data_IF_326624881072
#
_entry.id   IF_326624881072
#
_cell.length_a   1.000
_cell.length_b   1.000
_cell.length_c   1.000
_cell.angle_alpha   90.00
_cell.angle_beta   90.00
_cell.angle_gamma   90.00
#
_symmetry.space_group_name_H-M   'P 1'
#
loop_
_entity.id
_entity.type
_entity.pdbx_description
1 polymer ?
#
# COMPACT_ATOMS: atom_id res chain seq x y z
N UNK A 1 30.83 -18.24 85.27
CA UNK A 1 30.83 -16.66 84.31
C UNK A 1 31.28 -17.38 83.00
N UNK A 2 31.39 -18.78 82.32
CA UNK A 2 32.04 -18.67 80.70
C UNK A 2 30.47 -19.05 80.38
N UNK A 3 29.18 -19.54 80.42
CA UNK A 3 28.81 -19.75 79.69
C UNK A 3 27.48 -19.30 79.03
N UNK A 4 27.58 -17.40 79.67
CA UNK A 4 26.72 -16.76 79.27
C UNK A 4 27.21 -15.83 77.99
N UNK A 5 28.55 -15.80 77.80
CA UNK A 5 29.20 -15.57 76.26
C UNK A 5 29.07 -16.16 75.30
N UNK A 6 28.81 -17.43 75.13
CA UNK A 6 28.68 -18.19 73.90
C UNK A 6 27.62 -18.01 73.28
N UNK A 7 26.17 -18.30 74.12
CA UNK A 7 25.20 -17.87 74.11
C UNK A 7 24.71 -16.63 73.34
N UNK A 8 25.32 -15.14 73.54
CA UNK A 8 25.32 -14.07 73.51
C UNK A 8 25.70 -13.96 71.96
N UNK A 9 26.70 -14.56 71.71
CA UNK A 9 27.64 -14.42 70.63
C UNK A 9 26.57 -15.40 69.41
N UNK A 10 26.28 -16.58 69.25
CA UNK A 10 25.50 -17.23 68.57
C UNK A 10 24.00 -16.34 68.19
N UNK A 11 23.82 -15.76 69.23
CA UNK A 11 22.55 -14.71 69.21
C UNK A 11 22.74 -13.76 68.71
N UNK A 12 24.20 -13.24 68.70
CA UNK A 12 24.29 -12.12 67.36
C UNK A 12 24.89 -12.24 66.17
N UNK A 13 25.83 -13.71 66.14
CA UNK A 13 25.66 -13.79 64.74
C UNK A 13 24.61 -14.49 63.94
N UNK A 14 23.50 -14.71 64.65
CA UNK A 14 22.46 -15.50 64.56
C UNK A 14 21.40 -14.07 63.48
N UNK A 15 21.45 -12.98 64.49
CA UNK A 15 21.01 -11.68 63.75
C UNK A 15 21.41 -11.25 63.06
N UNK A 16 22.90 -10.93 62.74
CA UNK A 16 23.37 -10.90 61.57
C UNK A 16 22.96 -11.45 60.32
N UNK A 17 23.32 -12.71 60.64
CA UNK A 17 22.81 -13.47 59.05
C UNK A 17 21.31 -13.66 58.81
N UNK A 18 20.55 -13.35 59.60
CA UNK A 18 18.99 -13.19 59.16
C UNK A 18 18.97 -11.43 58.44
N UNK A 19 19.86 -10.08 59.37
CA UNK A 19 19.81 -8.93 58.51
C UNK A 19 20.22 -9.25 57.33
N UNK A 20 21.25 -10.01 57.41
CA UNK A 20 22.14 -10.21 55.75
C UNK A 20 20.98 -10.78 54.76
N UNK A 21 21.04 -11.69 55.21
CA UNK A 21 19.59 -12.60 54.10
C UNK A 21 18.74 -11.36 53.43
N UNK A 22 18.23 -10.75 54.25
CA UNK A 22 17.17 -9.87 54.13
C UNK A 22 17.49 -8.75 53.42
N UNK A 23 18.86 -8.58 53.78
CA UNK A 23 19.16 -7.45 52.49
C UNK A 23 19.62 -7.84 51.30
N UNK A 24 19.69 -9.22 51.11
CA UNK A 24 20.11 -9.98 50.07
C UNK A 24 18.89 -10.30 49.09
N UNK A 25 17.67 -10.37 50.21
CA UNK A 25 16.32 -10.86 49.25
C UNK A 25 16.31 -9.41 48.74
N UNK A 26 16.54 -8.45 49.58
CA UNK A 26 16.00 -6.80 49.38
C UNK A 26 16.56 -6.68 48.30
N UNK A 27 17.87 -6.94 47.92
CA UNK A 27 18.25 -6.56 46.78
C UNK A 27 18.33 -7.24 45.51
N UNK A 28 17.87 -8.76 45.81
CA UNK A 28 17.57 -9.52 45.08
C UNK A 28 16.08 -8.50 44.14
N UNK A 29 14.99 -8.18 44.92
CA UNK A 29 13.99 -7.95 44.46
C UNK A 29 14.21 -6.33 43.64
N UNK A 30 15.17 -5.57 44.41
CA UNK A 30 15.43 -4.21 43.62
C UNK A 30 16.21 -4.27 42.34
N UNK A 31 16.90 -5.21 42.52
CA UNK A 31 17.33 -5.57 40.74
C UNK A 31 16.69 -6.37 39.74
N UNK A 32 15.88 -6.87 40.65
CA UNK A 32 14.56 -7.81 39.08
C UNK A 32 13.97 -6.55 39.05
N UNK A 33 13.03 -5.80 39.93
CA UNK A 33 11.94 -4.69 39.36
C UNK A 33 13.31 -3.95 38.38
N UNK A 34 14.46 -3.83 38.65
CA UNK A 34 15.20 -2.82 37.62
C UNK A 34 15.45 -3.16 36.08
N UNK A 35 15.98 -5.00 36.38
CA UNK A 35 16.23 -5.38 35.31
C UNK A 35 14.36 -5.56 34.38
N UNK A 36 13.02 -5.26 35.01
CA UNK A 36 11.79 -5.84 34.48
C UNK A 36 11.14 -4.24 33.92
N UNK A 37 11.98 -3.38 34.69
CA UNK A 37 11.64 -2.00 33.85
C UNK A 37 12.89 -1.77 32.70
N UNK A 38 13.92 -1.94 33.00
CA UNK A 38 15.02 -1.77 31.36
C UNK A 38 14.67 -2.90 30.47
N UNK A 39 13.86 -4.13 30.28
CA UNK A 39 12.79 -4.86 29.18
C UNK A 39 12.03 -3.62 28.81
N UNK A 40 11.49 -2.92 29.89
CA UNK A 40 10.24 -2.64 29.25
C UNK A 40 10.78 -0.81 28.20
N UNK A 41 12.41 -0.75 28.74
CA UNK A 41 12.40 0.43 28.31
C UNK A 41 13.16 0.88 27.18
N UNK A 42 14.26 -0.86 26.85
CA UNK A 42 14.95 -0.91 25.87
C UNK A 42 14.66 -1.45 24.74
N UNK A 43 13.54 -2.33 24.88
CA UNK A 43 12.77 -2.31 23.86
C UNK A 43 11.80 -1.40 23.11
N UNK A 44 11.52 -0.30 23.43
CA UNK A 44 11.16 1.11 22.72
C UNK A 44 12.56 1.73 22.02
N UNK A 45 12.62 2.34 20.73
CA UNK A 45 13.90 2.96 20.80
C UNK A 45 13.70 4.48 21.32
N UNK A 46 14.48 4.67 22.08
CA UNK A 46 14.54 5.76 22.73
C UNK A 46 14.45 7.13 22.31
N UNK A 47 13.00 7.49 22.01
CA UNK A 47 12.90 8.77 21.33
C UNK A 47 11.44 8.48 20.14
N UNK A 48 11.05 6.90 20.15
CA UNK A 48 10.04 7.21 19.43
C UNK A 48 8.42 8.04 20.40
N UNK A 49 8.46 8.46 19.77
CA UNK A 49 7.19 9.86 19.93
C UNK A 49 5.89 9.09 19.25
N UNK A 50 4.55 9.34 19.88
CA UNK A 50 3.26 8.81 18.54
C UNK A 50 2.79 9.99 19.45
N UNK A 51 2.89 10.75 17.73
CA UNK A 51 2.42 11.92 17.82
C UNK A 51 1.21 12.38 16.95
N UNK A 52 0.10 13.15 17.01
CA UNK A 52 -0.57 13.75 15.30
C UNK A 52 0.37 14.13 14.53
N UNK A 53 0.30 13.47 13.03
CA UNK A 53 0.55 13.89 12.06
C UNK A 53 0.06 15.24 11.43
N UNK A 54 0.93 15.83 11.09
CA UNK A 54 0.89 17.76 10.59
C UNK A 54 -0.29 17.21 9.79
N UNK A 55 -1.26 17.81 9.46
CA UNK A 55 -1.91 17.86 7.65
C UNK A 55 -1.75 19.54 7.64
N UNK A 56 -1.36 19.71 6.64
CA UNK A 56 -1.24 21.13 5.69
C UNK A 56 -2.35 21.50 6.04
N UNK A 57 -2.47 23.12 5.83
CA UNK A 57 -3.28 24.00 6.27
C UNK A 57 -4.07 24.17 4.61
N UNK A 58 -3.28 23.79 3.72
CA UNK A 58 -3.66 23.54 2.01
C UNK A 58 -3.75 22.44 1.66
N UNK A 59 -4.95 21.76 1.44
CA UNK A 59 -5.25 20.51 0.61
C UNK A 59 -5.17 20.38 -0.82
N UNK A 60 -5.19 20.19 -1.89
CA UNK A 60 -5.75 19.60 -2.69
C UNK A 60 -5.37 18.87 -3.52
N UNK A 61 -6.23 18.18 -4.78
CA UNK A 61 -6.47 16.85 -5.21
C UNK A 61 -6.98 17.42 -6.89
N UNK A 62 -6.09 16.69 -7.58
CA UNK A 62 -5.64 17.16 -9.13
C UNK A 62 -6.50 19.08 -9.35
N UNK A 63 -5.64 19.95 -8.82
CA UNK A 63 -6.09 21.36 -9.19
C UNK A 63 -7.61 21.56 -8.09
N UNK A 64 -8.06 20.96 -8.09
CA UNK A 64 -9.13 21.38 -6.78
C UNK A 64 -9.30 21.55 -5.02
N UNK A 65 -9.48 22.25 -4.35
CA UNK A 65 -8.97 22.61 -3.13
C UNK A 65 -9.90 22.04 -1.96
N UNK A 66 -9.39 21.09 -1.14
CA UNK A 66 -10.05 20.44 -0.25
C UNK A 66 -10.59 21.34 0.98
N UNK A 67 -11.87 21.28 0.81
CA UNK A 67 -12.39 22.66 2.28
C UNK A 67 -12.23 22.06 3.39
N UNK A 68 -11.24 22.38 3.78
CA UNK A 68 -10.18 21.53 5.79
C UNK A 68 -11.35 22.56 6.59
N UNK A 69 -11.68 23.28 6.36
CA UNK A 69 -12.47 24.67 7.05
C UNK A 69 -14.05 24.14 7.40
N UNK A 70 -14.07 23.23 6.69
CA UNK A 70 -15.39 22.28 7.28
C UNK A 70 -14.99 21.23 7.77
N UNK A 71 -15.21 21.25 9.73
CA UNK A 71 -14.80 20.18 10.75
C UNK A 71 -15.13 18.44 10.02
N UNK A 72 -15.56 18.42 9.43
CA UNK A 72 -16.32 17.11 9.06
C UNK A 72 -15.46 16.84 7.98
N UNK A 73 -14.77 17.94 6.89
CA UNK A 73 -13.59 17.30 6.13
C UNK A 73 -12.77 17.08 6.72
N UNK A 74 -12.42 18.46 7.50
CA UNK A 74 -11.01 17.82 8.43
C UNK A 74 -10.86 16.69 9.33
N UNK A 75 -11.94 16.09 9.71
CA UNK A 75 -11.83 15.12 10.78
C UNK A 75 -11.40 14.21 9.82
N UNK A 76 -12.41 13.73 8.40
CA UNK A 76 -11.81 12.99 7.77
C UNK A 76 -10.62 13.23 7.18
N UNK A 77 -10.06 13.83 6.99
CA UNK A 77 -8.32 14.01 6.66
C UNK A 77 -7.41 13.40 7.57
N UNK A 78 -7.83 14.08 8.67
CA UNK A 78 -7.29 13.74 10.19
C UNK A 78 -7.16 12.29 10.38
N UNK A 79 -7.90 11.14 10.22
CA UNK A 79 -8.43 9.96 10.11
C UNK A 79 -7.44 9.40 9.61
N UNK A 80 -7.38 9.70 8.22
CA UNK A 80 -6.39 8.96 7.02
C UNK A 80 -5.21 9.36 6.89
N UNK A 81 -4.66 10.85 7.54
CA UNK A 81 -3.32 10.68 7.91
C UNK A 81 -3.20 10.12 8.94
N UNK A 82 -3.88 10.29 9.79
CA UNK A 82 -3.86 9.06 11.11
C UNK A 82 -3.13 7.55 10.76
N UNK A 83 -4.79 7.23 9.69
CA UNK A 83 -4.33 5.84 9.57
C UNK A 83 -2.78 5.54 9.04
N UNK A 84 -3.00 6.38 7.74
CA UNK A 84 -1.46 6.06 6.69
C UNK A 84 -0.80 6.66 7.42
N UNK A 85 0.00 7.20 8.56
CA UNK A 85 1.05 7.14 9.25
C UNK A 85 1.08 6.70 9.84
N UNK A 86 0.78 5.42 10.68
CA UNK A 86 0.67 4.43 11.45
C UNK A 86 0.83 2.97 10.99
N UNK A 87 0.08 3.03 9.88
CA UNK A 87 0.30 1.33 9.24
C UNK A 87 1.47 1.51 8.51
N UNK A 88 2.61 1.35 9.11
CA UNK A 88 4.07 1.71 9.12
C UNK A 88 4.15 0.55 7.63
N UNK A 89 4.03 -0.53 8.15
CA UNK A 89 4.27 -1.79 7.15
C UNK A 89 3.68 -1.01 5.56
N UNK A 90 2.54 -1.00 5.38
CA UNK A 90 1.79 -0.93 4.52
C UNK A 90 2.51 0.36 3.96
N UNK A 91 2.27 1.26 4.48
CA UNK A 91 2.91 2.58 3.58
C UNK A 91 4.26 2.70 3.38
N UNK A 92 5.52 2.02 3.93
CA UNK A 92 6.74 1.94 3.97
C UNK A 92 6.89 1.04 2.71
N UNK A 93 5.68 0.10 2.32
CA UNK A 93 5.86 -0.91 0.66
C UNK A 93 5.27 0.01 -0.02
N UNK A 94 4.18 0.92 0.50
CA UNK A 94 3.80 1.80 -0.81
C UNK A 94 4.95 2.77 -1.41
N UNK A 95 5.36 3.59 -0.19
CA UNK A 95 6.72 3.95 -0.84
C UNK A 95 7.71 3.05 -1.98
N UNK A 96 7.66 1.96 -1.38
CA UNK A 96 8.83 1.16 -2.17
C UNK A 96 8.62 0.86 -3.55
N UNK A 97 6.90 0.59 -3.29
CA UNK A 97 6.74 0.21 -4.54
C UNK A 97 6.37 1.66 -5.65
N UNK A 98 6.21 2.71 -4.86
CA UNK A 98 6.15 3.71 -6.13
C UNK A 98 7.25 4.09 -6.98
N UNK A 99 8.15 3.87 -6.07
CA UNK A 99 9.29 3.90 -7.03
C UNK A 99 9.48 3.16 -8.33
N UNK A 100 9.23 1.98 -8.40
CA UNK A 100 9.03 0.72 -9.55
C UNK A 100 7.60 1.08 -10.18
N UNK A 101 6.75 1.79 -9.67
CA UNK A 101 5.21 1.62 -10.43
C UNK A 101 4.85 3.06 -10.95
N UNK A 102 5.46 4.26 -10.53
CA UNK A 102 4.95 5.52 -11.02
C UNK A 102 5.58 5.65 -12.19
N UNK A 103 6.98 5.70 -12.26
CA UNK A 103 7.25 5.99 -13.85
C UNK A 103 6.60 4.83 -15.05
N UNK A 104 5.98 3.75 -14.79
CA UNK A 104 4.95 3.26 -15.32
C UNK A 104 3.31 4.45 -15.70
N UNK A 105 3.40 4.30 -14.74
CA UNK A 105 2.18 4.71 -14.34
C UNK A 105 1.86 6.50 -15.16
N UNK A 106 2.46 7.34 -14.53
CA UNK A 106 3.04 8.84 -15.35
C UNK A 106 2.71 9.18 -16.24
N UNK A 107 3.20 8.56 -17.41
CA UNK A 107 3.35 8.83 -18.96
C UNK A 107 2.22 8.73 -19.31
N UNK A 108 1.30 7.33 -18.79
CA UNK A 108 0.01 7.02 -19.35
C UNK A 108 -0.85 8.46 -18.85
N UNK A 109 -1.02 8.05 -17.39
CA UNK A 109 -1.94 9.81 -17.31
C UNK A 109 -1.54 10.34 -17.75
N UNK A 110 -0.48 11.25 -17.58
CA UNK A 110 0.20 12.73 -18.19
C UNK A 110 -0.45 12.09 -20.14
N UNK A 111 -0.12 11.07 -20.90
CA UNK A 111 -0.70 10.95 -22.70
C UNK A 111 -2.10 10.90 -22.86
N UNK A 112 -2.91 10.56 -21.41
CA UNK A 112 -4.30 10.72 -21.48
C UNK A 112 -4.85 11.76 -20.77
N UNK A 113 -4.39 12.96 -20.48
CA UNK A 113 -4.71 14.39 -19.96
C UNK A 113 -5.14 13.86 -18.49
N UNK A 114 -5.09 13.02 -18.00
CA UNK A 114 -5.41 12.76 -16.28
C UNK A 114 -4.62 13.40 -15.60
N UNK A 115 -4.88 14.04 -14.43
CA UNK A 115 -3.90 14.64 -13.38
C UNK A 115 -3.25 13.58 -12.57
N UNK A 116 -1.79 14.15 -12.50
CA UNK A 116 -1.18 13.13 -11.87
C UNK A 116 -1.04 12.49 -10.76
N UNK A 117 -2.05 13.23 -9.96
CA UNK A 117 -2.07 12.93 -8.49
C UNK A 117 -3.13 11.45 -8.40
N UNK A 118 -3.89 11.11 -9.65
CA UNK A 118 -4.67 9.77 -9.82
C UNK A 118 -3.44 8.74 -9.99
N UNK A 119 -2.40 8.52 -9.97
CA UNK A 119 -1.29 7.62 -9.71
C UNK A 119 -1.69 7.01 -7.88
N UNK A 120 -2.11 8.09 -6.96
CA UNK A 120 -2.24 7.83 -5.40
C UNK A 120 -3.31 7.06 -5.40
N UNK A 121 -4.39 7.44 -5.55
CA UNK A 121 -5.70 6.15 -6.50
C UNK A 121 -5.23 4.56 -6.48
N UNK A 122 -4.53 4.39 -7.51
CA UNK A 122 -3.88 3.35 -7.23
C UNK A 122 -3.16 2.75 -6.07
N UNK A 123 -2.66 3.72 -5.90
CA UNK A 123 -2.05 3.40 -4.08
C UNK A 123 -3.07 2.80 -3.13
N UNK A 124 -4.68 3.74 -3.25
CA UNK A 124 -4.86 3.85 -2.32
C UNK A 124 -6.28 2.75 -2.84
N UNK A 125 -6.45 1.86 -3.73
CA UNK A 125 -6.93 0.87 -4.33
C UNK A 125 -6.38 -0.76 -4.02
N UNK A 126 -4.66 -0.93 -4.05
CA UNK A 126 -4.21 -1.88 -3.99
C UNK A 126 -2.86 -1.99 -3.69
N UNK A 127 -2.39 -0.45 -2.76
CA UNK A 127 -0.38 -0.69 -2.09
C UNK A 127 0.05 -0.91 -3.49
N UNK A 128 -0.44 -0.62 -4.42
CA UNK A 128 0.71 -0.91 -6.18
C UNK A 128 0.86 -2.54 -6.19
N UNK A 129 -0.30 -3.36 -6.05
CA UNK A 129 0.40 -4.55 -5.71
C UNK A 129 -1.23 -5.44 -7.07
N UNK A 130 -0.92 -6.26 -7.42
CA UNK A 130 -1.88 -7.54 -7.97
C UNK A 130 -2.90 -7.98 -6.75
N UNK A 131 -3.69 -8.12 -6.44
CA UNK A 131 -4.24 -8.48 -5.37
C UNK A 131 -5.82 -8.30 -5.98
N UNK A 132 -6.69 -9.71 -5.60
CA UNK A 132 -7.73 -9.38 -5.53
C UNK A 132 -8.84 -9.68 -4.30
N UNK A 133 -9.64 -8.54 -4.35
CA UNK A 133 -10.67 -8.09 -3.71
C UNK A 133 -11.73 -9.33 -3.10
N UNK A 134 -12.25 -9.42 -2.03
CA UNK A 134 -13.37 -10.30 -1.70
C UNK A 134 -14.66 -10.39 -2.81
N UNK A 135 -14.80 -9.29 -3.15
CA UNK A 135 -15.70 -8.89 -4.35
C UNK A 135 -15.52 -9.81 -5.50
N UNK A 136 -14.37 -9.71 -5.70
CA UNK A 136 -13.28 -10.08 -7.27
C UNK A 136 -12.94 -8.81 -8.38
N UNK A 137 -13.13 -7.60 -7.43
CA UNK A 137 -12.42 -6.67 -7.78
C UNK A 137 -10.52 -6.75 -7.74
N UNK A 138 -9.45 -6.53 -9.23
CA UNK A 138 -8.72 -7.18 -9.32
C UNK A 138 -7.44 -6.31 -9.77
N UNK A 139 -6.41 -6.47 -9.57
CA UNK A 139 -4.89 -5.63 -9.97
C UNK A 139 -4.61 -4.05 -8.83
N UNK A 140 -4.05 -3.85 -9.65
CA UNK A 140 -3.58 -2.20 -8.99
C UNK A 140 -4.51 -1.22 -9.19
N UNK A 141 -5.24 -1.33 -10.64
CA UNK A 141 -6.54 -0.57 -9.95
C UNK A 141 -7.71 -1.04 -9.74
N UNK A 142 -7.71 -2.32 -8.93
CA UNK A 142 -9.02 -2.86 -8.62
C UNK A 142 -10.62 -2.91 -9.30
N UNK A 143 -10.24 -3.32 -11.13
CA UNK A 143 -11.38 -3.46 -11.94
C UNK A 143 -11.89 -4.33 -11.73
N UNK A 144 -13.18 -4.20 -11.45
CA UNK A 144 -14.52 -5.05 -11.21
C UNK A 144 -14.35 -5.81 -12.77
N UNK A 145 -14.66 -7.20 -12.99
CA UNK A 145 -14.58 -7.50 -14.60
C UNK A 145 -15.36 -6.85 -15.09
N UNK A 146 -16.44 -6.66 -15.28
CA UNK A 146 -18.02 -5.75 -16.36
C UNK A 146 -17.48 -4.43 -16.45
N UNK A 147 -16.22 -3.56 -15.23
CA UNK A 147 -15.94 -2.26 -15.48
C UNK A 147 -14.98 -2.40 -16.54
N UNK A 148 -13.71 -3.48 -15.85
CA UNK A 148 -12.59 -3.35 -16.78
C UNK A 148 -12.84 -3.99 -18.42
N UNK A 149 -13.82 -4.76 -18.89
CA UNK A 149 -14.52 -5.10 -19.95
C UNK A 149 -14.84 -3.34 -20.52
N UNK A 150 -15.26 -3.27 -20.32
CA UNK A 150 -16.45 -1.67 -20.98
C UNK A 150 -14.89 -1.36 -21.30
N UNK A 151 -14.28 -0.66 -20.49
CA UNK A 151 -13.33 0.03 -20.83
C UNK A 151 -11.93 -0.59 -21.49
N UNK A 152 -11.94 -1.61 -22.23
CA UNK A 152 -11.23 -2.47 -23.51
C UNK A 152 -10.46 -3.61 -22.83
N UNK A 153 -10.70 -3.57 -21.32
CA UNK A 153 -9.77 -4.82 -21.33
C UNK A 153 -9.81 -6.04 -21.32
N UNK A 154 -9.18 -6.84 -22.12
CA UNK A 154 -9.76 -8.56 -22.17
C UNK A 154 -9.52 -9.43 -20.82
N UNK A 155 -10.48 -9.89 -20.27
CA UNK A 155 -10.84 -10.69 -19.33
C UNK A 155 -11.12 -12.21 -19.16
N UNK A 156 -10.42 -13.05 -19.30
CA UNK A 156 -11.04 -14.67 -19.95
C UNK A 156 -10.22 -15.49 -18.59
N UNK A 157 -10.45 -16.83 -19.31
CA UNK A 157 -9.32 -17.75 -17.94
C UNK A 157 -8.03 -17.84 -18.60
N UNK A 158 -7.39 -17.26 -19.84
CA UNK A 158 -6.13 -17.49 -20.32
C UNK A 158 -5.35 -16.25 -19.54
N UNK A 159 -6.36 -15.14 -20.15
CA UNK A 159 -5.83 -13.34 -20.00
C UNK A 159 -6.65 -12.70 -19.30
N UNK A 160 -5.89 -11.76 -18.27
CA UNK A 160 -7.07 -11.06 -17.46
C UNK A 160 -5.79 -9.55 -17.61
N UNK A 161 -6.29 -8.82 -18.44
CA UNK A 161 -5.31 -7.90 -18.62
C UNK A 161 -5.71 -6.30 -17.07
N UNK A 162 -6.59 -6.88 -16.43
CA UNK A 162 -6.71 -6.07 -15.09
C UNK A 162 -5.43 -6.33 -14.47
N UNK A 163 -4.20 -7.06 -14.46
CA UNK A 163 -3.42 -7.52 -13.73
C UNK A 163 -2.10 -6.77 -14.81
N UNK A 164 -2.28 -6.83 -15.85
CA UNK A 164 -1.43 -5.63 -16.46
C UNK A 164 -1.31 -4.32 -16.21
N UNK A 165 -0.36 -3.19 -14.99
CA UNK A 165 -0.42 -2.77 -15.19
C UNK A 165 -0.57 -1.34 -16.31
N UNK A 166 -0.11 -1.60 -17.15
CA UNK A 166 0.00 -0.33 -18.33
C UNK A 166 -1.44 -0.45 -18.88
N UNK A 167 -1.86 -1.31 -18.99
CA UNK A 167 -3.49 -1.21 -20.10
C UNK A 167 -4.56 -0.73 -18.99
N UNK A 168 -4.19 -1.87 -17.46
CA UNK A 168 -4.97 -1.64 -16.64
C UNK A 168 -4.85 0.29 -16.55
N UNK A 169 -4.03 1.31 -16.06
CA UNK A 169 -3.92 2.23 -16.40
C UNK A 169 -4.43 3.06 -17.30
N UNK A 170 -4.57 2.20 -18.66
CA UNK A 170 -5.14 2.95 -19.78
C UNK A 170 -6.48 2.74 -19.62
N UNK A 171 -7.07 2.06 -18.97
CA UNK A 171 -8.72 1.53 -18.86
C UNK A 171 -8.95 2.34 -17.83
N UNK A 172 -8.17 2.93 -16.55
CA UNK A 172 -8.60 3.53 -15.67
C UNK A 172 -8.87 5.04 -16.01
N UNK A 173 -7.54 5.63 -16.97
CA UNK A 173 -7.92 7.05 -17.85
C UNK A 173 -8.98 7.75 -17.90
N UNK A 174 -9.74 6.12 -19.35
CA UNK A 174 -11.20 6.20 -19.82
C UNK A 174 -11.92 6.74 -18.98
N UNK A 175 -11.80 5.35 -17.57
CA UNK A 175 -13.12 5.62 -16.42
C UNK A 175 -12.65 6.59 -16.08
N UNK A 176 -11.74 7.62 -15.83
CA UNK A 176 -12.19 8.84 -15.30
C UNK A 176 -12.25 9.91 -15.87
N UNK A 177 -12.00 9.92 -17.53
CA UNK A 177 -12.09 10.79 -17.79
C UNK A 177 -13.83 10.82 -18.20
N UNK A 178 -14.16 9.95 -18.14
CA UNK A 178 -15.37 9.41 -18.51
C UNK A 178 -17.05 10.44 -17.41
N UNK A 179 -16.04 9.45 -15.98
CA UNK A 179 -16.22 10.42 -14.57
C UNK A 179 -16.54 11.87 -14.80
N UNK A 180 -15.42 12.55 -14.77
CA UNK A 180 -15.16 13.65 -15.11
C UNK A 180 -15.87 14.59 -16.07
N UNK A 181 -16.20 14.08 -17.16
CA UNK A 181 -17.33 14.63 -18.34
C UNK A 181 -18.71 14.42 -17.55
N UNK A 182 -19.29 13.62 -16.55
CA UNK A 182 -19.88 13.25 -15.94
C UNK A 182 -20.78 14.35 -14.77
N UNK A 183 -19.43 14.85 -13.51
CA UNK A 183 -19.65 15.73 -12.97
C UNK A 183 -18.76 15.98 -12.82
N UNK A 184 -17.83 16.96 -13.47
CA UNK A 184 -17.23 18.27 -13.87
C UNK A 184 -16.42 18.56 -12.11
N UNK A 185 -16.15 17.52 -12.02
CA UNK A 185 -14.93 17.58 -11.02
C UNK A 185 -14.00 16.45 -10.76
N UNK A 186 -13.47 16.35 -10.37
CA UNK A 186 -11.65 15.06 -9.99
C UNK A 186 -12.14 14.58 -8.86
N UNK A 187 -12.69 15.36 -7.93
CA UNK A 187 -12.95 14.96 -6.25
C UNK A 187 -13.84 13.78 -6.49
N UNK A 188 -15.00 14.55 -7.63
CA UNK A 188 -16.59 13.71 -7.71
C UNK A 188 -16.08 12.19 -8.70
N UNK A 189 -14.75 12.39 -9.93
CA UNK A 189 -14.50 11.37 -10.22
C UNK A 189 -13.84 10.06 -9.65
N UNK A 190 -13.09 10.73 -8.93
CA UNK A 190 -12.11 9.98 -7.63
C UNK A 190 -13.26 9.28 -6.85
N UNK A 191 -14.26 9.67 -6.47
CA UNK A 191 -15.16 9.17 -5.32
C UNK A 191 -16.38 8.14 -6.54
N UNK A 192 -16.29 8.72 -7.77
CA UNK A 192 -17.32 7.82 -8.18
C UNK A 192 -15.90 6.58 -8.40
N UNK A 193 -14.88 6.27 -8.34
CA UNK A 193 -14.05 4.86 -8.97
C UNK A 193 -14.20 3.82 -7.81
N UNK A 194 -14.45 4.34 -6.67
CA UNK A 194 -15.40 3.56 -5.30
C UNK A 194 -16.57 2.88 -5.48
N UNK A 195 -17.83 4.07 -5.88
CA UNK A 195 -19.03 3.70 -5.34
C UNK A 195 -20.01 3.39 -6.87
N UNK A 196 -18.78 3.59 -7.96
CA UNK A 196 -19.35 3.14 -9.30
C UNK A 196 -20.11 4.96 -9.67
N UNK A 197 -20.14 5.11 -11.09
CA UNK A 197 -21.01 6.27 -11.84
C UNK A 197 -21.91 6.32 -11.16
N UNK A 198 -23.40 4.84 -11.48
CA UNK A 198 -24.49 5.22 -11.82
C UNK A 198 -24.98 5.70 -10.49
N UNK A 199 -23.98 4.86 -9.25
CA UNK A 199 -24.07 5.19 -8.07
C UNK A 199 -24.29 6.36 -7.57
N UNK A 200 -22.60 7.47 -7.73
CA UNK A 200 -22.95 8.99 -7.61
C UNK A 200 -23.87 9.53 -8.23
N UNK A 201 -24.00 9.29 -9.33
CA UNK A 201 -25.37 9.75 -9.75
C UNK A 201 -26.44 9.96 -9.18
N UNK A 202 -26.90 8.34 -8.70
CA UNK A 202 -28.10 8.15 -7.66
C UNK A 202 -28.10 8.91 -6.82
N UNK A 203 -27.24 9.79 -5.69
CA UNK A 203 -26.84 9.97 -4.55
C UNK A 203 -26.50 11.44 -4.54
N UNK A 204 -26.16 12.52 -5.51
CA UNK A 204 -26.11 13.04 -5.76
C UNK A 204 -27.66 14.02 -6.40
N UNK A 205 -28.49 13.13 -7.10
CA UNK A 205 -29.77 13.32 -7.39
C UNK A 205 -30.53 13.39 -6.05
N UNK A 206 -30.59 12.24 -5.48
CA UNK A 206 -31.64 11.84 -4.78
C UNK A 206 -30.79 12.96 -3.14
N UNK A 207 -29.73 13.10 -3.00
CA UNK A 207 -29.29 13.95 -1.90
C UNK A 207 -29.37 15.82 -2.44
N UNK A 208 -29.59 16.11 -3.63
CA UNK A 208 -29.67 17.72 -4.05
C UNK A 208 -27.94 17.95 -4.16
N UNK A 209 -27.19 17.17 -3.98
CA UNK A 209 -25.59 17.84 -3.96
C UNK A 209 -24.88 17.55 -4.66
N UNK A 210 -24.23 18.54 -5.23
CA UNK A 210 -23.29 18.44 -6.18
C UNK A 210 -22.14 17.68 -6.09
N UNK A 211 -21.37 18.32 -5.07
CA UNK A 211 -20.63 18.20 -4.17
C UNK A 211 -20.16 16.74 -3.10
N UNK A 212 -19.07 16.24 -3.58
CA UNK A 212 -18.73 14.99 -2.68
C UNK A 212 -18.62 14.82 -1.43
N UNK A 213 -18.17 16.36 -0.59
CA UNK A 213 -18.09 16.08 0.82
C UNK A 213 -19.36 16.53 1.56
N UNK A 214 -20.53 16.89 0.55
CA UNK A 214 -21.67 17.23 0.67
C UNK A 214 -22.78 15.85 1.35
N UNK A 215 -21.75 15.04 0.73
CA UNK A 215 -23.09 13.57 0.06
C UNK A 215 -22.62 12.75 1.70
N UNK A 216 -23.87 12.14 1.84
CA UNK A 216 -24.09 11.37 2.97
C UNK A 216 -23.64 10.13 2.38
N UNK A 217 -22.64 9.20 2.56
CA UNK A 217 -22.20 7.98 2.16
C UNK A 217 -22.03 6.77 2.83
N UNK A 218 -21.40 5.81 2.72
CA UNK A 218 -21.08 4.71 3.64
C UNK A 218 -20.07 5.05 3.96
N UNK A 219 -19.20 4.77 5.33
CA UNK A 219 -18.09 4.80 5.68
C UNK A 219 -16.41 5.06 4.92
N UNK A 220 -16.77 3.55 4.06
CA UNK A 220 -15.75 3.61 3.35
C UNK A 220 -15.87 4.48 2.18
N UNK A 221 -16.99 4.84 1.38
CA UNK A 221 -16.24 5.87 -0.11
C UNK A 221 -16.42 7.31 0.83
N UNK A 222 -17.13 7.49 1.94
CA UNK A 222 -16.93 9.12 2.46
C UNK A 222 -15.43 9.28 2.57
N UNK A 223 -14.71 8.03 2.99
CA UNK A 223 -12.78 8.54 3.60
C UNK A 223 -12.34 8.34 1.89
N UNK A 224 -12.83 7.40 1.34
CA UNK A 224 -12.41 7.37 -0.12
C UNK A 224 -10.89 8.15 -0.30
N UNK A 225 -11.71 9.10 -0.96
CA UNK A 225 -10.90 10.60 -1.36
C UNK A 225 -9.79 11.46 -0.39
N UNK A 226 -9.90 11.06 0.62
CA UNK A 226 -9.40 11.69 2.10
C UNK A 226 -8.22 10.86 2.36
N UNK A 227 -8.72 9.41 1.71
CA UNK A 227 -7.02 8.45 1.99
C UNK A 227 -6.56 8.54 0.64
N UNK A 228 -6.87 8.79 -0.06
CA UNK A 228 -5.58 8.87 -1.48
C UNK A 228 -5.15 11.01 -1.82
N UNK A 229 -5.79 11.47 -0.97
CA UNK A 229 -5.40 12.70 -0.48
C UNK A 229 -4.16 12.35 0.47
N UNK A 230 -4.05 11.96 1.49
CA UNK A 230 -3.37 11.50 2.45
C UNK A 230 -1.94 10.85 2.52
N UNK A 231 -2.56 9.97 1.26
CA UNK A 231 -1.29 9.16 0.25
C UNK A 231 -0.39 9.99 -0.33
N UNK A 232 -0.98 10.81 -1.23
CA UNK A 232 -0.70 11.90 -1.75
C UNK A 232 0.60 12.64 -1.32
N UNK A 233 0.27 12.92 0.02
CA UNK A 233 0.92 13.92 0.67
C UNK A 233 2.17 13.12 1.37
N UNK A 234 1.77 12.08 2.32
CA UNK A 234 2.69 11.29 3.27
C UNK A 234 3.55 10.89 1.86
N UNK A 235 3.57 9.84 0.46
CA UNK A 235 4.05 9.52 -0.39
C UNK A 235 5.63 10.50 -1.15
N UNK A 236 4.62 12.15 -1.12
CA UNK A 236 5.36 12.76 -1.72
C UNK A 236 6.30 13.26 -0.42
N UNK A 237 6.33 13.38 0.62
CA UNK A 237 6.98 13.94 1.99
C UNK A 237 7.14 12.89 3.61
N UNK A 238 7.65 11.73 2.85
CA UNK A 238 7.82 10.56 4.04
C UNK A 238 8.29 11.21 4.87
N UNK A 239 9.27 11.52 4.99
CA UNK A 239 9.78 11.95 5.97
C UNK A 239 9.41 13.38 6.87
N UNK A 240 8.45 13.72 6.93
CA UNK A 240 7.79 14.85 7.22
C UNK A 240 7.18 13.71 8.23
N UNK A 241 6.44 12.53 7.51
CA UNK A 241 5.40 11.96 8.05
C UNK A 241 6.40 10.45 9.27
N UNK A 242 7.65 10.70 9.31
CA UNK A 242 8.88 9.58 10.21
C UNK A 242 9.16 8.84 9.04
N UNK A 243 9.02 8.35 7.87
CA UNK A 243 9.38 7.37 7.21
C UNK A 243 10.64 8.06 6.77
N UNK A 244 11.42 7.30 6.91
CA UNK A 244 13.51 7.37 6.62
C UNK A 244 13.80 6.04 6.12
N UNK A 245 13.43 6.13 4.67
CA UNK A 245 13.63 4.99 3.68
C UNK A 245 14.62 5.72 2.58
N UNK A 246 15.74 4.40 3.37
CA UNK A 246 17.21 4.81 2.22
C UNK A 246 16.81 4.82 0.39
N UNK A 247 17.56 5.67 0.16
CA UNK A 247 17.31 5.13 -1.50
C UNK A 247 17.68 3.53 -2.17
N UNK A 248 18.82 3.21 -1.49
CA UNK A 248 19.44 1.87 -1.81
C UNK A 248 17.90 0.92 -1.43
N UNK A 249 16.89 1.43 -0.62
CA UNK A 249 16.24 0.26 -0.26
C UNK A 249 14.88 0.38 -1.01
N UNK A 250 14.51 0.98 -2.45
CA UNK A 250 13.61 1.23 -2.68
C UNK A 250 13.78 0.06 -3.83
N UNK A 251 12.48 -0.26 -4.16
CA UNK A 251 12.19 -1.48 -5.49
C UNK A 251 11.88 -0.42 -6.50
N UNK A 252 13.34 -0.90 -7.57
CA UNK A 252 13.61 -0.72 -8.51
C UNK A 252 12.96 -0.96 -9.42
N UNK A 253 12.53 0.32 -10.85
CA UNK A 253 11.84 0.04 -11.81
C UNK A 253 12.68 -1.73 -12.84
N UNK A 254 11.42 -2.15 -13.15
CA UNK A 254 11.74 -3.86 -13.93
C UNK A 254 12.40 -2.94 -15.48
N UNK A 255 13.11 -3.51 -15.51
CA UNK A 255 13.99 -3.54 -17.07
C UNK A 255 13.82 -4.53 -17.87
N UNK A 256 13.25 -4.62 -19.04
CA UNK A 256 12.96 -5.19 -19.67
C UNK A 256 12.84 -4.89 -21.21
N UNK A 257 12.50 -6.04 -22.50
CA UNK A 257 12.33 -5.65 -23.57
C UNK A 257 11.04 -6.28 -23.85
N UNK A 258 10.65 -6.26 -25.07
CA UNK A 258 9.20 -6.79 -25.66
C UNK A 258 9.35 -7.97 -27.10
N UNK A 259 8.67 -8.21 -26.68
CA UNK A 259 8.37 -9.60 -28.08
C UNK A 259 7.46 -9.87 -28.20
N UNK A 260 7.08 -9.81 -29.56
CA UNK A 260 5.66 -10.18 -30.49
C UNK A 260 5.04 -11.47 -30.34
N UNK A 261 3.92 -11.64 -29.81
CA UNK A 261 3.28 -13.37 -29.56
C UNK A 261 1.82 -13.01 -30.43
N UNK A 262 2.16 -13.32 -31.29
CA UNK A 262 0.71 -13.68 -32.41
C UNK A 262 0.18 -14.90 -32.93
N UNK A 263 0.74 -16.06 -31.64
CA UNK A 263 0.66 -17.16 -32.11
C UNK A 263 -0.11 -17.89 -30.90
N UNK A 264 -0.75 -19.36 -30.61
CA UNK A 264 -0.92 -19.95 -29.57
C UNK A 264 0.59 -20.69 -29.07
N UNK A 265 0.16 -20.35 -27.80
CA UNK A 265 1.90 -20.86 -26.89
C UNK A 265 1.18 -22.51 -26.60
N UNK A 266 1.36 -23.68 -26.23
CA UNK A 266 1.33 -25.06 -26.14
C UNK A 266 1.74 -25.11 -24.76
N UNK A 267 3.07 -24.18 -24.27
CA UNK A 267 3.52 -24.91 -22.88
C UNK A 267 4.61 -23.28 -23.00
N UNK A 268 4.10 -22.61 -21.71
CA UNK A 268 5.09 -20.83 -21.34
C UNK A 268 6.12 -21.74 -20.52
N UNK A 269 6.10 -22.54 -19.69
CA UNK A 269 7.57 -23.12 -19.56
C UNK A 269 8.80 -23.64 -20.19
N UNK A 270 8.72 -23.99 -21.45
CA UNK A 270 9.17 -24.09 -22.88
C UNK A 270 9.22 -23.03 -23.69
N UNK A 271 8.12 -21.93 -23.63
CA UNK A 271 8.76 -20.99 -24.40
C UNK A 271 9.86 -20.13 -23.16
N UNK A 272 9.86 -19.62 -22.23
CA UNK A 272 10.47 -18.81 -20.99
C UNK A 272 11.72 -19.92 -21.43
N UNK A 273 11.90 -21.09 -21.42
CA UNK A 273 13.40 -21.69 -21.63
C UNK A 273 14.29 -21.17 -22.79
N UNK A 274 13.38 -21.10 -23.66
CA UNK A 274 13.76 -20.45 -25.35
C UNK A 274 14.25 -19.09 -25.18
N UNK A 275 13.92 -18.22 -24.15
CA UNK A 275 14.54 -17.03 -23.92
C UNK A 275 15.30 -17.10 -22.87
N UNK A 276 15.93 -17.73 -22.21
CA UNK A 276 16.66 -17.89 -21.03
C UNK A 276 16.47 -17.77 -19.93
N UNK A 277 14.95 -17.79 -20.04
CA UNK A 277 14.58 -17.40 -18.54
C UNK A 277 13.79 -18.86 -17.89
N UNK A 278 13.36 -18.73 -16.87
CA UNK A 278 11.91 -19.55 -16.35
C UNK A 278 10.83 -19.03 -15.99
N UNK A 279 10.02 -19.99 -16.10
CA UNK A 279 8.40 -19.80 -15.70
C UNK A 279 7.91 -18.63 -14.90
N UNK A 280 8.80 -18.65 -13.51
CA UNK A 280 8.32 -17.93 -12.84
C UNK A 280 8.65 -16.18 -12.87
N UNK A 281 9.57 -15.95 -13.77
CA UNK A 281 10.23 -14.83 -14.05
C UNK A 281 8.99 -14.41 -15.48
N UNK A 282 8.83 -15.60 -16.48
CA UNK A 282 7.78 -15.12 -17.51
C UNK A 282 6.75 -14.28 -16.81
N UNK A 283 6.19 -15.42 -15.55
CA UNK A 283 4.78 -14.47 -15.15
C UNK A 283 4.98 -13.52 -14.17
N UNK A 284 6.06 -13.44 -13.77
CA UNK A 284 6.16 -11.93 -12.74
C UNK A 284 6.09 -10.98 -13.80
N UNK A 285 6.84 -10.57 -15.02
CA UNK A 285 7.19 -9.80 -16.04
C UNK A 285 5.59 -9.62 -16.68
N UNK A 286 4.40 -10.93 -17.02
CA UNK A 286 3.09 -10.69 -17.83
C UNK A 286 2.43 -11.54 -16.47
N UNK A 287 2.18 -10.86 -16.03
CA UNK A 287 1.18 -12.06 -14.82
C UNK A 287 -0.67 -11.66 -15.40
N UNK A 288 -0.56 -10.97 -16.64
CA UNK A 288 -1.84 -10.57 -16.90
C UNK A 288 -2.30 -12.53 -17.99
N UNK A 289 -0.99 -13.07 -18.49
CA UNK A 289 -1.34 -14.79 -18.37
C UNK A 289 -1.38 -15.65 -17.04
N UNK A 290 -2.95 -16.32 -17.40
CA UNK A 290 -3.18 -16.72 -16.51
C UNK A 290 -3.36 -18.36 -16.27
N UNK A 291 -2.86 -18.78 -17.55
CA UNK A 291 -2.52 -20.08 -17.32
C UNK A 291 -0.87 -20.61 -17.80
N UNK A 292 -0.64 -21.85 -17.96
CA UNK A 292 0.56 -22.31 -18.49
C UNK A 292 0.96 -22.13 -19.63
N UNK A 293 -0.48 -21.86 -20.90
CA UNK A 293 -0.19 -21.93 -22.11
C UNK A 293 -1.68 -20.96 -22.67
N UNK A 294 -1.74 -20.80 -23.77
CA UNK A 294 -2.44 -19.52 -24.85
C UNK A 294 -3.24 -20.03 -25.66
N UNK A 295 -4.15 -19.64 -25.74
CA UNK A 295 -4.83 -20.53 -26.92
C UNK A 295 -5.51 -19.03 -28.06
N UNK A 296 -4.42 -19.09 -29.15
CA UNK A 296 -4.51 -17.29 -29.57
C UNK A 296 -4.93 -17.86 -30.84
N UNK A 297 -6.55 -17.70 -31.13
CA UNK A 297 -6.79 -18.58 -32.81
C UNK A 297 -7.10 -17.36 -33.26
N UNK A 298 -7.55 -16.23 -32.98
CA UNK A 298 -7.30 -15.33 -33.88
C UNK A 298 -6.31 -14.45 -34.08
N UNK A 299 -5.21 -14.86 -34.06
CA UNK A 299 -3.64 -13.94 -34.11
C UNK A 299 -3.88 -13.10 -33.89
N UNK A 300 -3.86 -12.72 -32.53
CA UNK A 300 -4.08 -11.50 -31.74
C UNK A 300 -2.97 -11.20 -31.59
N UNK A 301 -2.51 -10.07 -31.48
CA UNK A 301 -0.90 -9.50 -31.55
C UNK A 301 -0.79 -9.36 -29.72
N UNK A 302 -0.10 -10.04 -28.78
CA UNK A 302 0.34 -9.72 -27.32
C UNK A 302 1.99 -9.56 -27.45
N UNK A 303 2.34 -8.53 -26.65
CA UNK A 303 3.38 -8.00 -26.45
C UNK A 303 3.88 -8.17 -24.89
N UNK A 304 4.76 -9.94 -25.05
CA UNK A 304 5.33 -10.19 -23.80
C UNK A 304 6.74 -9.38 -23.56
N UNK A 305 6.65 -9.52 -22.11
CA UNK A 305 7.99 -8.39 -21.65
C UNK A 305 8.44 -9.71 -20.96
N UNK A 306 9.75 -9.68 -21.51
CA UNK A 306 11.17 -10.25 -21.22
C UNK A 306 12.43 -9.25 -20.34
N UNK A 307 12.93 -9.85 -19.02
CA UNK A 307 13.83 -9.30 -18.40
C UNK A 307 14.94 -8.72 -19.53
N UNK A 308 15.96 -7.34 -19.61
CA UNK A 308 16.85 -7.75 -19.98
C UNK A 308 17.74 -8.38 -19.29
N UNK A 309 18.97 -8.74 -20.15
CA UNK A 309 20.18 -9.31 -19.65
C UNK A 309 20.89 -8.78 -17.98
N UNK A 310 21.07 -9.06 -17.49
CA UNK A 310 21.39 -8.70 -16.22
C UNK A 310 21.08 -8.25 -15.03
N UNK A 311 19.06 -8.06 -15.28
CA UNK A 311 18.13 -7.29 -14.34
C UNK A 311 17.66 -8.87 -13.16
N UNK A 312 17.85 -9.55 -13.70
CA UNK A 312 17.72 -10.91 -12.77
C UNK A 312 18.70 -11.68 -12.71
N UNK A 313 18.67 -12.70 -11.44
CA UNK A 313 19.59 -13.72 -11.05
C UNK A 313 18.86 -14.75 -11.14
N UNK A 314 18.45 -15.56 -11.98
CA UNK A 314 18.17 -16.50 -12.21
C UNK A 314 18.58 -17.68 -11.29
N UNK A 315 18.13 -18.39 -10.07
CA UNK A 315 18.43 -19.23 -9.34
C UNK A 315 18.27 -20.62 -10.16
N UNK A 316 19.73 -21.35 -10.50
CA UNK A 316 19.87 -22.37 -11.00
C UNK A 316 19.28 -23.32 -10.17
N UNK A 317 18.22 -24.63 -10.73
CA UNK A 317 17.51 -25.84 -10.15
C UNK A 317 19.09 -26.56 -9.59
#
# INVERSE_FOLDING_TARGET
>A
MKKSRSTFQYFVTGTVAVIALLILVLVFYLTNDTATARYLTEDFPQGYKIVSPEIPDYLEFADERIPTENFEVYERMDREFLANTYWHSSTILAIKRANRWFPVIEPILKKNDIADDFKYLSVAESNLENVVSPAGATGFWQFMKPAGEKYGLEINDLVDERYDVEKSTEAACKYLKDSYNMFGSWVNAAASYNMGQENTTLQRERQKANNYFNLVLNSETSRFVARIISLKYILQNPEKYGFDIKKEDMYKPLDYYQVTLDSSVTDFPEYAKYYGINYFILKMYNPWLRDNYLKNRSNKVYMIKLPKEGTIEIIKE
#
